data_IF_485883314184
#
_entry.id   IF_485883314184
#
_cell.length_a   1.000
_cell.length_b   1.000
_cell.length_c   1.000
_cell.angle_alpha   90.00
_cell.angle_beta   90.00
_cell.angle_gamma   90.00
#
_symmetry.space_group_name_H-M   'P 1'
#
loop_
_entity.id
_entity.type
_entity.pdbx_description
1 polymer ?
#
# COMPACT_ATOMS: atom_id res chain seq x y z
N UNK A 1 13.86 -17.40 -6.89
CA UNK A 1 13.46 -16.41 -5.92
C UNK A 1 12.42 -15.28 -6.30
N UNK A 2 11.40 -15.08 -5.75
CA UNK A 2 10.40 -13.79 -6.03
C UNK A 2 11.50 -12.52 -6.20
N UNK A 3 11.22 -11.52 -7.29
CA UNK A 3 11.89 -10.45 -7.21
C UNK A 3 11.75 -9.87 -6.06
N UNK A 4 12.82 -9.23 -5.24
CA UNK A 4 12.64 -7.99 -4.62
C UNK A 4 12.11 -7.15 -4.62
N UNK A 5 10.57 -7.15 -4.29
CA UNK A 5 9.93 -5.73 -4.14
C UNK A 5 9.30 -5.39 -3.06
N UNK A 6 9.80 -6.19 -1.92
CA UNK A 6 9.41 -5.63 -0.42
C UNK A 6 10.76 -5.30 0.45
N UNK A 7 11.23 -3.78 1.19
CA UNK A 7 11.98 -3.63 1.81
C UNK A 7 12.42 -3.42 2.90
N UNK A 8 13.24 -3.53 4.04
CA UNK A 8 12.97 -3.75 5.16
C UNK A 8 13.32 -4.80 5.79
N UNK A 9 13.86 -5.11 7.48
CA UNK A 9 13.83 -6.28 8.09
C UNK A 9 12.29 -6.45 8.51
N UNK A 10 11.75 -7.71 8.39
CA UNK A 10 11.03 -7.93 9.38
C UNK A 10 10.60 -7.63 10.65
N UNK A 11 9.64 -7.31 10.80
CA UNK A 11 9.43 -7.20 12.67
C UNK A 11 8.46 -7.73 13.20
N UNK A 12 9.26 -8.94 13.95
CA UNK A 12 8.61 -10.39 14.25
C UNK A 12 8.71 -10.56 15.98
N UNK A 13 8.56 -11.60 16.27
CA UNK A 13 8.64 -12.23 17.72
C UNK A 13 10.33 -12.04 18.17
N UNK A 14 11.60 -12.13 17.01
CA UNK A 14 12.54 -11.55 17.48
C UNK A 14 12.86 -10.27 18.52
N UNK A 15 12.10 -9.60 17.51
CA UNK A 15 12.41 -7.98 17.05
C UNK A 15 11.75 -7.87 18.87
N UNK A 16 10.45 -8.15 19.09
CA UNK A 16 10.16 -7.96 20.58
C UNK A 16 10.85 -8.40 21.67
N UNK A 17 11.65 -9.54 21.72
CA UNK A 17 12.63 -10.45 22.72
C UNK A 17 13.97 -9.46 22.58
N UNK A 18 14.57 -8.64 21.73
CA UNK A 18 15.66 -8.16 21.24
C UNK A 18 15.07 -6.93 22.19
N UNK A 19 13.73 -6.06 22.45
CA UNK A 19 13.33 -5.05 22.69
C UNK A 19 13.24 -5.06 24.26
N UNK A 20 12.54 -6.55 24.97
CA UNK A 20 12.06 -6.58 26.28
C UNK A 20 10.59 -6.76 25.93
N UNK A 21 9.82 -6.78 24.86
CA UNK A 21 8.54 -6.39 24.81
C UNK A 21 7.91 -8.04 25.05
N UNK A 22 6.40 -7.83 25.23
CA UNK A 22 5.43 -8.94 25.50
C UNK A 22 5.30 -9.17 23.97
N UNK A 23 5.61 -10.55 23.56
CA UNK A 23 5.25 -10.91 22.05
C UNK A 23 3.73 -11.26 21.84
N UNK A 24 3.11 -9.60 21.39
CA UNK A 24 1.88 -9.45 21.34
C UNK A 24 1.71 -8.99 19.53
N UNK A 25 0.59 -8.96 18.64
CA UNK A 25 0.37 -8.35 17.69
C UNK A 25 0.68 -6.70 17.75
N UNK A 26 0.02 -6.23 18.72
CA UNK A 26 -0.13 -4.74 18.99
C UNK A 26 1.31 -4.51 19.32
N UNK A 27 2.40 -5.23 19.94
CA UNK A 27 3.52 -5.10 20.01
C UNK A 27 4.19 -5.20 18.60
N UNK A 28 4.12 -5.55 18.19
CA UNK A 28 4.76 -6.13 16.76
C UNK A 28 4.58 -4.62 15.79
N UNK A 29 3.18 -4.72 15.54
CA UNK A 29 2.30 -3.84 15.47
C UNK A 29 2.95 -2.48 14.94
N UNK A 30 2.71 -1.74 16.35
CA UNK A 30 3.74 -0.49 16.86
C UNK A 30 4.72 -0.68 16.97
N UNK A 31 5.75 -1.41 16.99
CA UNK A 31 7.26 -1.41 16.56
C UNK A 31 7.68 -1.25 15.17
N UNK A 32 6.48 -2.25 14.08
CA UNK A 32 6.28 -1.60 12.91
C UNK A 32 6.38 -0.27 12.58
N UNK A 33 4.90 0.42 13.28
CA UNK A 33 4.91 2.20 13.28
C UNK A 33 6.20 2.70 13.20
N UNK A 34 6.90 2.40 14.57
CA UNK A 34 8.08 3.37 15.11
C UNK A 34 9.48 2.94 14.04
N UNK A 35 9.65 1.87 13.48
CA UNK A 35 10.35 1.51 12.83
C UNK A 35 10.22 1.80 11.39
N UNK A 36 9.15 2.62 10.53
CA UNK A 36 8.93 2.75 9.51
C UNK A 36 9.37 3.57 8.59
N UNK A 37 10.58 4.33 9.36
CA UNK A 37 11.38 5.23 8.63
C UNK A 37 13.22 4.97 9.04
N UNK A 38 13.59 4.02 9.64
CA UNK A 38 14.05 3.48 10.39
C UNK A 38 14.95 2.65 9.26
N UNK A 39 16.89 2.78 9.54
CA UNK A 39 17.30 2.20 8.38
C UNK A 39 17.37 2.37 7.04
N UNK A 40 17.17 3.59 6.61
CA UNK A 40 16.45 3.93 5.26
C UNK A 40 15.86 3.06 4.54
N UNK A 41 14.60 2.31 5.11
CA UNK A 41 13.70 1.22 4.63
C UNK A 41 12.73 2.15 3.64
N UNK A 42 11.83 3.22 3.74
CA UNK A 42 11.18 3.80 2.81
C UNK A 42 12.31 3.90 1.10
N UNK A 43 13.48 4.53 1.58
CA UNK A 43 14.55 5.36 0.91
C UNK A 43 14.81 3.79 -0.42
N UNK A 44 15.03 3.18 0.92
CA UNK A 44 15.41 1.96 -0.23
C UNK A 44 14.58 1.67 -1.24
N UNK A 45 13.02 1.37 -1.20
CA UNK A 45 11.55 1.09 -1.89
C UNK A 45 11.56 2.31 -2.73
N UNK A 46 11.71 3.70 -1.99
CA UNK A 46 11.58 4.58 -3.30
C UNK A 46 13.10 5.06 -3.79
N UNK A 47 13.89 4.12 -4.43
CA UNK A 47 14.74 3.90 -5.26
C UNK A 47 15.06 3.01 -6.24
N UNK A 48 14.24 1.89 -5.42
CA UNK A 48 13.75 0.78 -5.98
C UNK A 48 12.63 1.64 -7.32
N UNK A 49 11.75 2.06 -6.86
CA UNK A 49 10.21 2.38 -8.32
C UNK A 49 11.27 3.50 -8.70
N UNK A 50 11.99 4.14 -8.31
CA UNK A 50 12.67 5.34 -9.42
C UNK A 50 13.60 5.08 -10.20
N UNK A 51 13.93 3.85 -9.80
CA UNK A 51 14.98 3.02 -10.74
C UNK A 51 14.23 2.42 -11.96
N UNK A 52 13.17 1.77 -11.24
CA UNK A 52 11.72 1.30 -12.28
C UNK A 52 11.26 2.50 -13.44
N UNK A 53 11.37 3.33 -12.84
CA UNK A 53 10.68 4.73 -13.83
C UNK A 53 11.96 4.91 -14.60
N UNK A 54 13.43 5.25 -14.22
CA UNK A 54 14.15 5.36 -15.10
C UNK A 54 14.42 3.95 -16.17
N UNK A 55 14.05 3.03 -16.30
CA UNK A 55 14.05 1.84 -17.03
C UNK A 55 12.45 2.18 -18.27
N UNK A 56 11.53 2.38 -17.95
CA UNK A 56 10.09 2.93 -18.07
C UNK A 56 10.67 3.78 -19.44
N UNK A 57 10.80 4.76 -18.53
CA UNK A 57 11.57 6.14 -19.38
C UNK A 57 10.04 6.81 -19.59
N UNK A 58 9.33 7.71 -20.53
CA UNK A 58 8.74 8.55 -20.85
C UNK A 58 7.68 8.35 -20.72
N UNK A 59 6.51 9.02 -19.99
CA UNK A 59 5.17 8.38 -20.10
C UNK A 59 4.22 8.78 -18.64
N UNK A 60 3.17 8.56 -18.65
CA UNK A 60 2.27 8.68 -17.42
C UNK A 60 2.79 7.14 -16.46
N UNK A 61 3.27 7.29 -15.00
CA UNK A 61 3.36 5.93 -13.97
C UNK A 61 3.12 6.83 -13.29
N UNK A 62 2.91 5.76 -11.87
CA UNK A 62 2.60 5.54 -10.18
C UNK A 62 3.49 5.16 -9.65
N UNK A 63 4.45 5.83 -8.89
CA UNK A 63 5.65 4.94 -7.81
C UNK A 63 5.00 4.86 -6.76
N UNK A 64 4.56 2.93 -6.32
CA UNK A 64 3.77 3.14 -5.67
C UNK A 64 4.62 2.55 -4.82
N UNK A 65 4.34 2.96 -3.43
CA UNK A 65 4.92 2.16 -2.07
C UNK A 65 3.83 2.15 -1.00
N UNK A 66 3.62 1.20 -0.32
CA UNK A 66 2.70 0.19 0.47
C UNK A 66 3.75 -0.50 1.68
N UNK A 67 3.18 0.07 2.87
CA UNK A 67 3.98 -0.18 4.26
C UNK A 67 3.02 -0.93 4.96
N UNK A 68 3.42 -2.08 5.58
CA UNK A 68 2.80 -2.70 6.66
C UNK A 68 3.33 -2.94 8.22
N UNK A 69 2.23 -2.34 8.46
CA UNK A 69 2.37 -2.64 10.14
C UNK A 69 0.94 -2.76 10.86
N UNK A 70 0.62 -4.10 9.96
CA UNK A 70 -0.41 -4.70 10.92
C UNK A 70 0.12 -5.54 12.05
N UNK A 71 1.51 -5.82 12.35
CA UNK A 71 1.86 -7.32 13.16
C UNK A 71 1.85 -8.28 12.66
N UNK A 72 1.21 -8.54 11.37
CA UNK A 72 1.13 -9.50 11.08
C UNK A 72 1.33 -9.32 9.27
N UNK A 73 1.92 -10.11 8.50
CA UNK A 73 2.02 -10.46 7.18
C UNK A 73 0.86 -10.04 6.31
N UNK A 74 0.47 -9.85 5.01
CA UNK A 74 -0.20 -9.00 4.39
C UNK A 74 0.10 -10.04 3.27
N UNK A 75 -0.83 -10.34 2.65
CA UNK A 75 -1.18 -11.48 0.93
C UNK A 75 -1.45 -10.52 -0.11
N UNK A 76 -1.30 -10.79 -1.10
CA UNK A 76 -2.10 -9.73 -2.07
C UNK A 76 -3.18 -10.89 -2.61
N UNK A 77 -4.47 -10.75 -2.99
CA UNK A 77 -5.48 -11.09 -2.74
C UNK A 77 -5.80 -11.38 -4.34
N UNK A 78 -5.87 -10.02 -4.96
CA UNK A 78 -6.81 -9.18 -6.21
C UNK A 78 -6.26 -8.15 -6.42
N UNK A 79 -5.84 -7.73 -7.71
CA UNK A 79 -5.64 -6.28 -8.63
C UNK A 79 -6.64 -6.25 -9.74
N UNK A 80 -6.25 -4.80 -9.96
CA UNK A 80 -7.26 -4.59 -11.09
C UNK A 80 -6.87 -3.09 -11.49
N UNK A 81 -6.14 -3.35 -12.69
CA UNK A 81 -5.67 -2.24 -13.76
C UNK A 81 -6.45 -2.17 -15.21
N UNK A 82 -7.09 -0.39 -14.90
CA UNK A 82 -7.89 0.11 -15.93
C UNK A 82 -7.43 0.85 -16.86
N UNK A 83 -7.73 0.86 -17.75
CA UNK A 83 -7.43 1.64 -19.45
C UNK A 83 -6.32 1.30 -19.87
N UNK A 84 -5.67 0.21 -19.76
CA UNK A 84 -4.70 -0.94 -20.37
C UNK A 84 -3.44 -0.64 -19.01
N UNK A 85 -3.18 0.01 -18.51
CA UNK A 85 -2.26 0.16 -17.16
C UNK A 85 -1.86 -1.26 -16.91
N UNK A 86 -1.28 -1.10 -16.28
CA UNK A 86 0.25 -2.16 -16.18
C UNK A 86 1.24 -2.26 -15.33
N UNK A 87 1.67 -3.06 -14.48
CA UNK A 87 3.04 -2.90 -14.17
C UNK A 87 4.19 -2.93 -14.72
N UNK A 88 5.34 -2.28 -14.64
CA UNK A 88 6.43 -1.85 -15.54
C UNK A 88 7.28 -2.85 -14.46
N UNK A 89 7.88 -4.11 -14.78
CA UNK A 89 8.73 -4.81 -14.09
C UNK A 89 8.31 -6.09 -13.48
N UNK A 90 8.47 -6.29 -11.94
CA UNK A 90 7.98 -7.60 -11.07
C UNK A 90 6.49 -7.60 -11.12
N UNK A 91 5.56 -8.31 -10.41
CA UNK A 91 4.06 -8.09 -10.44
C UNK A 91 4.08 -7.59 -8.89
N UNK A 92 2.64 -7.30 -8.50
CA UNK A 92 2.62 -6.99 -7.43
C UNK A 92 3.01 -8.15 -6.26
N UNK A 93 4.01 -7.25 -4.92
CA UNK A 93 4.38 -8.29 -3.98
C UNK A 93 3.10 -9.35 -3.48
N UNK A 94 3.62 -10.46 -3.34
CA UNK A 94 2.28 -11.73 -2.95
C UNK A 94 2.53 -11.88 -1.54
N UNK A 95 3.11 -10.91 -0.75
CA UNK A 95 3.35 -11.31 0.68
C UNK A 95 4.25 -9.64 0.75
N UNK A 96 3.61 -9.15 1.81
CA UNK A 96 4.13 -8.12 2.48
C UNK A 96 4.39 -8.23 4.25
N UNK A 97 5.23 -8.41 4.68
CA UNK A 97 5.79 -9.00 5.82
C UNK A 97 5.63 -7.55 6.87
N UNK A 98 5.35 -7.73 8.37
CA UNK A 98 5.16 -6.49 9.26
C UNK A 98 6.41 -5.67 9.45
N UNK A 99 6.64 -4.10 9.28
CA UNK A 99 7.58 -3.85 9.05
C UNK A 99 8.02 -3.11 7.94
N UNK A 100 7.45 -4.18 6.40
CA UNK A 100 8.04 -3.77 5.39
C UNK A 100 7.41 -2.92 4.21
N UNK A 101 8.37 -2.12 3.65
CA UNK A 101 7.87 -1.29 2.23
C UNK A 101 7.77 -2.55 1.27
N UNK A 102 6.54 -2.54 0.97
CA UNK A 102 6.13 -2.87 -0.71
C UNK A 102 6.60 -1.73 -1.65
N UNK A 103 7.00 -1.87 -3.25
CA UNK A 103 7.22 -1.22 -3.81
C UNK A 103 7.06 -1.48 -5.14
N UNK A 104 6.22 -0.68 -5.87
CA UNK A 104 6.22 -1.44 -7.66
C UNK A 104 5.64 -0.29 -8.20
N UNK A 105 5.67 -0.59 -9.66
CA UNK A 105 5.52 0.98 -10.51
C UNK A 105 4.30 0.16 -11.31
N UNK A 106 3.37 1.39 -11.40
CA UNK A 106 2.34 0.79 -12.21
C UNK A 106 2.41 2.03 -13.51
N UNK A 107 2.00 1.69 -14.93
CA UNK A 107 2.17 2.64 -16.33
C UNK A 107 1.24 2.95 -16.86
N UNK A 108 0.61 3.73 -17.66
CA UNK A 108 0.11 3.74 -18.47
C UNK A 108 0.75 2.71 -20.09
N UNK A 109 -0.13 2.59 -21.17
CA UNK A 109 0.75 1.51 -22.18
C UNK A 109 0.87 2.87 -22.97
N UNK A 110 1.93 2.22 -23.71
CA UNK A 110 2.72 2.96 -24.63
C UNK A 110 1.89 4.07 -25.63
N UNK A 111 1.75 5.04 -25.69
CA UNK A 111 1.24 5.38 -27.24
C UNK A 111 -0.36 5.57 -27.02
N UNK A 112 -0.82 5.68 -25.50
CA UNK A 112 -2.26 5.55 -25.69
C UNK A 112 -2.27 7.06 -24.26
N UNK A 113 -3.36 7.88 -24.46
CA UNK A 113 -3.77 8.76 -24.03
C UNK A 113 -4.51 8.68 -23.34
N UNK A 114 -3.97 7.30 -22.20
CA UNK A 114 -4.72 7.03 -20.86
C UNK A 114 -3.59 7.05 -19.62
N UNK A 115 -4.07 7.29 -18.45
CA UNK A 115 -3.51 7.43 -17.28
C UNK A 115 -2.63 6.11 -16.82
N UNK A 116 -2.14 6.27 -15.43
CA UNK A 116 -1.99 5.45 -14.52
C UNK A 116 -2.83 4.93 -13.74
N UNK A 117 -3.80 4.48 -13.41
CA UNK A 117 -4.88 3.86 -12.92
C UNK A 117 -5.37 2.40 -12.52
N UNK A 118 -5.13 1.91 -11.38
CA UNK A 118 -5.08 0.74 -11.00
C UNK A 118 -4.93 0.59 -9.65
N UNK A 119 -5.94 -0.91 -8.65
CA UNK A 119 -6.11 -1.11 -7.16
C UNK A 119 -5.39 -2.60 -7.08
N UNK A 120 -4.96 -2.53 -5.79
CA UNK A 120 -4.30 -3.92 -5.20
C UNK A 120 -4.99 -4.24 -4.02
N UNK A 121 -5.86 -5.39 -3.53
CA UNK A 121 -6.43 -6.12 -2.47
C UNK A 121 -5.36 -6.59 -2.11
N UNK A 122 -4.79 -6.27 -0.85
CA UNK A 122 -4.30 -7.26 0.28
C UNK A 122 -5.01 -7.77 1.23
N UNK A 123 -5.26 -8.95 1.48
CA UNK A 123 -5.79 -9.80 2.76
C UNK A 123 -4.82 -9.53 3.80
N UNK A 124 -5.35 -9.66 5.10
CA UNK A 124 -5.00 -9.22 6.39
C UNK A 124 -5.60 -9.98 7.32
N UNK A 125 -5.68 -9.57 8.82
CA UNK A 125 -6.36 -10.30 10.12
C UNK A 125 -6.79 -8.95 10.79
N UNK A 126 -7.68 -8.95 11.57
CA UNK A 126 -7.83 -7.98 12.70
C UNK A 126 -7.49 -8.36 13.78
N UNK A 127 -7.02 -7.49 14.77
CA UNK A 127 -6.70 -8.11 16.00
C UNK A 127 -7.31 -9.20 16.71
N UNK A 128 -8.66 -8.95 16.63
CA UNK A 128 -9.37 -9.79 16.44
C UNK A 128 -9.40 -11.24 16.07
N UNK A 129 -9.35 -11.46 14.96
CA UNK A 129 -8.70 -12.73 14.16
C UNK A 129 -9.34 -12.62 12.81
N UNK A 130 -10.66 -11.71 12.83
CA UNK A 130 -11.32 -11.45 11.61
C UNK A 130 -10.36 -11.51 10.00
N UNK A 131 -10.50 -12.06 9.32
CA UNK A 131 -10.07 -11.69 7.87
C UNK A 131 -10.27 -10.59 7.18
N UNK A 132 -9.70 -9.92 6.74
CA UNK A 132 -9.69 -8.19 6.30
C UNK A 132 -8.98 -8.54 5.00
N UNK A 133 -10.18 -7.39 4.04
CA UNK A 133 -9.44 -7.08 2.96
C UNK A 133 -8.72 -5.38 3.17
N UNK A 134 -7.86 -5.02 2.45
CA UNK A 134 -7.10 -3.64 2.66
C UNK A 134 -7.22 -3.48 0.93
N UNK A 135 -7.99 -2.77 0.44
CA UNK A 135 -7.88 -1.83 -0.97
C UNK A 135 -7.10 -0.69 -0.96
N UNK A 136 -6.12 -0.78 -2.12
CA UNK A 136 -6.05 0.52 -2.02
C UNK A 136 -5.78 0.88 -4.01
N UNK A 137 -6.12 1.53 -4.33
CA UNK A 137 -5.82 2.62 -5.44
C UNK A 137 -5.29 3.39 -5.72
N UNK A 138 -5.22 4.37 -7.02
CA UNK A 138 -4.15 5.24 -7.54
C UNK A 138 -4.55 5.56 -8.90
N UNK A 139 -4.10 6.90 -9.11
CA UNK A 139 -5.02 7.76 -10.39
C UNK A 139 -3.80 8.74 -10.67
N UNK A 140 -3.08 8.37 -11.43
CA UNK A 140 -2.27 9.13 -12.40
C UNK A 140 -3.03 9.57 -13.70
N UNK A 141 -3.70 10.85 -14.09
CA UNK A 141 -4.30 10.79 -15.30
C UNK A 141 -3.63 11.53 -16.36
N UNK A 142 -3.74 11.11 -17.46
CA UNK A 142 -3.24 11.35 -18.95
C UNK A 142 -3.21 13.43 -19.21
N UNK A 143 -4.46 13.80 -18.46
CA UNK A 143 -4.80 15.32 -18.75
C UNK A 143 -4.47 16.21 -17.65
N UNK A 144 -4.15 16.87 -17.94
CA UNK A 144 -3.81 17.87 -16.97
C UNK A 144 -4.91 18.57 -16.34
N UNK A 145 -5.75 18.33 -16.78
CA UNK A 145 -7.21 19.19 -16.07
C UNK A 145 -7.67 18.31 -15.08
N UNK A 146 -7.34 16.55 -14.87
CA UNK A 146 -7.68 15.75 -13.80
C UNK A 146 -6.09 15.76 -13.06
N UNK A 147 -6.87 15.93 -11.69
CA UNK A 147 -5.69 16.19 -10.76
C UNK A 147 -5.63 14.16 -9.97
N UNK A 148 -4.20 14.28 -9.69
CA UNK A 148 -4.04 13.09 -9.52
C UNK A 148 -4.98 11.98 -8.63
N UNK A 149 -5.06 11.17 -8.21
CA UNK A 149 -6.10 10.61 -7.26
C UNK A 149 -5.63 9.67 -6.23
N UNK A 150 -6.07 9.21 -4.78
CA UNK A 150 -5.33 8.34 -3.78
C UNK A 150 -6.72 7.79 -3.52
N UNK A 151 -6.98 6.37 -3.51
CA UNK A 151 -8.50 5.40 -2.78
C UNK A 151 -7.86 4.66 -1.49
N UNK A 152 -8.51 4.25 -0.66
CA UNK A 152 -8.76 3.24 0.09
C UNK A 152 -10.07 2.51 0.85
N UNK A 153 -10.03 1.45 1.14
CA UNK A 153 -11.27 1.15 1.67
C UNK A 153 -10.81 -0.36 2.53
N UNK A 154 -11.29 -0.42 3.39
CA UNK A 154 -11.46 -1.62 4.77
C UNK A 154 -12.64 -2.32 3.93
N UNK A 155 -12.40 -3.90 4.64
CA UNK A 155 -13.82 -4.41 4.42
C UNK A 155 -13.63 -5.90 4.49
N UNK A 156 -14.64 -6.58 4.25
CA UNK A 156 -14.69 -8.09 4.58
C UNK A 156 -14.14 -8.83 3.10
N UNK A 157 -13.61 -9.94 3.28
CA UNK A 157 -13.20 -10.97 2.21
C UNK A 157 -13.85 -11.08 1.00
N UNK A 158 -13.09 -10.80 -0.04
CA UNK A 158 -14.26 -10.85 -1.72
C UNK A 158 -14.82 -10.07 -1.54
N UNK A 159 -15.10 -8.99 -0.61
CA UNK A 159 -16.44 -7.82 -1.26
C UNK A 159 -16.05 -7.21 -2.30
N UNK A 160 -15.03 -6.59 -2.88
CA UNK A 160 -14.33 -5.97 -4.20
C UNK A 160 -15.04 -7.11 -5.39
N UNK A 161 -15.00 -8.29 -5.36
CA UNK A 161 -14.93 -8.74 -6.15
C UNK A 161 -16.29 -8.99 -6.99
N UNK A 162 -15.90 -8.09 -8.03
CA UNK A 162 -17.40 -7.53 -9.07
C UNK A 162 -17.53 -6.46 -9.01
N UNK A 163 -16.76 -5.63 -7.87
CA UNK A 163 -16.93 -4.56 -7.65
C UNK A 163 -16.13 -2.94 -8.67
N UNK A 164 -15.73 -3.29 -9.39
CA UNK A 164 -14.35 -2.39 -9.69
C UNK A 164 -15.04 -1.31 -10.35
N UNK A 165 -16.15 -1.31 -11.56
CA UNK A 165 -16.57 -0.23 -11.63
C UNK A 165 -16.95 0.76 -10.96
N UNK A 166 -17.23 0.36 -9.70
CA UNK A 166 -17.63 1.11 -8.63
C UNK A 166 -16.86 1.90 -7.67
N UNK A 167 -15.80 0.69 -7.29
CA UNK A 167 -14.26 1.59 -7.15
C UNK A 167 -13.60 2.53 -8.14
N UNK A 168 -13.76 2.36 -9.42
CA UNK A 168 -12.98 3.52 -10.21
C UNK A 168 -13.86 4.95 -10.03
N UNK A 169 -15.15 4.87 -9.61
CA UNK A 169 -16.02 5.94 -9.96
C UNK A 169 -15.95 6.52 -8.18
N UNK A 170 -15.13 5.85 -7.87
CA UNK A 170 -14.75 6.54 -6.25
C UNK A 170 -13.67 7.35 -5.62
N UNK A 171 -12.90 6.27 -6.65
CA UNK A 171 -11.21 6.35 -6.80
C UNK A 171 -11.40 8.32 -7.88
N UNK A 172 -11.98 8.20 -9.00
CA UNK A 172 -12.14 9.06 -9.96
C UNK A 172 -12.80 10.47 -9.50
N UNK A 173 -13.29 10.13 -7.88
CA UNK A 173 -14.43 11.29 -7.45
C UNK A 173 -13.59 11.82 -5.96
N UNK A 174 -12.41 10.91 -5.68
CA UNK A 174 -10.95 11.30 -4.56
C UNK A 174 -9.88 12.58 -4.84
N UNK A 175 -9.87 12.33 -3.48
CA UNK A 175 -8.42 13.59 -3.89
C UNK A 175 -7.44 12.77 -3.70
N UNK A 176 -6.05 14.03 -3.42
CA UNK A 176 -4.45 13.26 -3.48
C UNK A 176 -4.46 12.69 -2.00
N UNK A 177 -5.52 12.78 -1.29
CA UNK A 177 -5.68 11.70 -0.08
C UNK A 177 -6.91 11.20 0.22
N UNK A 178 -6.65 10.11 0.91
CA UNK A 178 -7.99 9.16 1.63
C UNK A 178 -7.35 8.72 2.65
N UNK A 179 -8.60 8.41 3.29
CA UNK A 179 -8.20 7.42 4.87
C UNK A 179 -9.38 6.55 4.81
N UNK A 180 -9.67 5.12 4.96
CA UNK A 180 -10.28 3.93 5.59
C UNK A 180 -10.04 3.54 7.23
N UNK A 181 -10.97 3.58 7.84
CA UNK A 181 -10.96 2.57 8.99
C UNK A 181 -12.55 1.53 8.92
N UNK A 182 -11.98 0.55 9.94
CA UNK A 182 -12.90 -0.88 9.92
C UNK A 182 -12.58 -1.71 11.12
N UNK A 183 -13.67 -1.71 12.22
CA UNK A 183 -12.70 -2.38 13.11
C UNK A 183 -11.85 -1.82 13.53
N UNK A 184 -10.69 -2.52 14.11
CA UNK A 184 -9.14 -2.20 14.33
C UNK A 184 -8.16 -1.73 13.48
N UNK A 185 -8.36 -1.42 12.22
CA UNK A 185 -7.40 -1.38 11.04
C UNK A 185 -8.04 -0.17 10.28
N UNK A 186 -6.96 0.56 9.92
CA UNK A 186 -6.84 1.61 9.49
C UNK A 186 -5.60 1.33 8.23
N UNK A 187 -6.56 2.31 6.78
CA UNK A 187 -4.90 2.44 5.66
C UNK A 187 -5.12 4.03 5.80
N UNK A 188 -3.97 4.42 5.30
CA UNK A 188 -4.01 6.24 4.70
C UNK A 188 -3.62 6.19 3.84
N UNK A 189 -4.09 6.46 2.96
CA UNK A 189 -3.38 6.65 1.09
C UNK A 189 -2.66 7.66 0.63
N UNK A 190 -2.35 8.34 0.04
CA UNK A 190 -1.76 9.30 -0.46
C UNK A 190 -0.84 9.58 -1.86
N UNK A 191 -1.06 10.30 -2.78
CA UNK A 191 -0.80 10.88 -3.79
C UNK A 191 0.11 11.89 -3.90
N UNK A 192 1.15 11.79 -5.12
CA UNK A 192 1.51 13.41 -4.84
C UNK A 192 1.05 13.98 -6.43
N UNK A 193 1.43 15.37 -6.68
CA UNK A 193 0.95 15.70 -7.63
C UNK A 193 2.17 15.56 -8.83
N UNK A 194 1.02 15.86 -10.16
CA UNK A 194 3.01 15.55 -11.39
C UNK A 194 2.48 14.27 -11.84
N UNK A 195 3.38 14.25 -13.51
CA UNK A 195 2.88 12.62 -14.47
C UNK A 195 3.08 11.29 -13.86
N UNK A 196 4.67 11.43 -12.75
CA UNK A 196 4.93 10.29 -12.74
C UNK A 196 5.21 10.27 -10.35
N UNK A 197 4.19 10.50 -10.25
CA UNK A 197 4.06 11.03 -8.84
C UNK A 197 4.28 9.47 -7.61
N UNK A 198 4.61 9.74 -6.27
CA UNK A 198 4.77 8.45 -5.49
C UNK A 198 3.48 8.50 -5.18
N UNK A 199 2.97 7.36 -4.73
CA UNK A 199 2.05 6.71 -4.23
C UNK A 199 1.92 6.06 -3.14
N UNK A 200 1.30 6.47 -1.57
CA UNK A 200 2.11 5.79 -0.75
C UNK A 200 0.50 5.83 0.29
N UNK A 201 0.67 4.06 0.54
CA UNK A 201 -0.19 3.78 1.38
C UNK A 201 0.91 3.13 2.48
N UNK A 202 0.08 3.43 3.90
CA UNK A 202 0.24 2.80 5.47
C UNK A 202 -0.85 2.22 5.56
N UNK A 203 -0.82 0.61 5.86
CA UNK A 203 -1.98 -0.13 6.66
C UNK A 203 -1.62 -0.25 8.04
N UNK A 204 -2.32 0.01 8.96
CA UNK A 204 -1.91 -0.34 10.44
C UNK A 204 -3.11 -0.94 11.01
N UNK A 205 -2.78 -0.98 12.32
CA UNK A 205 -3.67 -1.51 13.36
C UNK A 205 -3.94 -0.36 14.64
N UNK A 206 -4.88 -0.17 14.74
CA UNK A 206 -5.15 1.07 15.70
C UNK A 206 -5.18 0.07 16.90
N UNK A 207 -4.16 -0.06 17.68
CA UNK A 207 -4.10 -0.21 19.28
C UNK A 207 -5.24 0.80 20.27
N UNK A 208 -5.98 0.62 20.78
CA UNK A 208 -6.74 1.48 22.06
C UNK A 208 -5.41 1.84 23.08
N UNK A 209 -5.15 3.06 22.84
CA UNK A 209 -4.19 4.24 23.63
C UNK A 209 -4.53 3.32 24.66
N UNK A 210 -3.87 2.58 25.56
CA UNK A 210 -3.77 2.67 27.56
C UNK A 210 -4.30 3.88 28.16
N UNK A 211 -5.90 3.62 28.08
CA UNK A 211 -6.45 5.00 29.02
C UNK A 211 -6.14 4.38 30.09
N UNK A 212 -5.13 4.36 30.83
CA UNK A 212 -4.64 3.99 31.83
C UNK A 212 -3.13 4.68 32.48
N UNK A 213 -3.84 6.18 32.80
CA UNK A 213 -3.11 6.25 34.20
C UNK A 213 -3.79 7.18 35.00
N UNK A 214 -3.32 7.24 36.59
CA UNK A 214 -4.23 7.24 37.37
C UNK A 214 -4.74 7.82 37.79
#
# INVERSE_FOLDING_TARGET
MAPVNCFGKEVNNKTLEELGLPKTRENLARVAMSVMLDDDRKGLATRYVHKLKQLYGDGVSTLCLVYNATGHSLVKRANQDWWNGSLSGPDYPSVISNGQWAAFLHVHDQGAATGSLGAVVYQGTSVKGSELDFLIAWSTPWSEVYSNTAYCEIGDTDFWDGHWDEIEQKLGSSGYTWNSMFEDAEIDAQIEPGTSPEFTAVIRIITPVELSEP
#
